data_IF_488915894977
#
_entry.id   IF_488915894977
#
_cell.length_a   1.000
_cell.length_b   1.000
_cell.length_c   1.000
_cell.angle_alpha   90.00
_cell.angle_beta   90.00
_cell.angle_gamma   90.00
#
_symmetry.space_group_name_H-M   'P 1'
#
loop_
_entity.id
_entity.type
_entity.pdbx_description
1 polymer ?
#
# COMPACT_ATOMS: atom_id res chain seq x y z
N UNK A 1 -18.69 -0.71 -16.44
CA UNK A 1 -18.27 -1.91 -15.71
C UNK A 1 -16.99 -2.20 -16.32
N UNK A 2 -16.02 -2.25 -14.89
CA UNK A 2 -14.31 -3.13 -15.29
C UNK A 2 -14.76 -4.21 -16.03
N UNK A 3 -13.93 -4.64 -17.11
CA UNK A 3 -13.92 -5.92 -17.32
C UNK A 3 -12.89 -6.49 -16.31
N UNK A 4 -13.58 -7.48 -15.48
CA UNK A 4 -12.88 -8.65 -14.82
C UNK A 4 -12.81 -10.07 -15.41
N UNK A 5 -11.75 -10.63 -15.06
CA UNK A 5 -11.83 -11.92 -15.65
C UNK A 5 -11.19 -12.90 -14.75
N UNK A 6 -11.78 -13.65 -13.52
CA UNK A 6 -11.18 -14.14 -12.30
C UNK A 6 -10.55 -15.48 -12.81
N UNK A 7 -8.92 -16.26 -13.38
CA UNK A 7 -8.85 -17.56 -13.32
C UNK A 7 -8.93 -18.34 -12.37
N UNK A 8 -8.92 -19.90 -12.17
CA UNK A 8 -8.80 -20.88 -11.45
C UNK A 8 -7.55 -20.63 -10.89
N UNK A 9 -8.16 -21.34 -9.61
CA UNK A 9 -6.55 -21.37 -8.33
C UNK A 9 -5.27 -22.53 -9.17
N UNK A 10 -4.16 -22.21 -9.01
CA UNK A 10 -3.24 -23.05 -9.99
C UNK A 10 -2.42 -23.24 -8.53
N UNK A 11 -1.81 -24.80 -8.64
CA UNK A 11 -1.18 -25.29 -7.64
C UNK A 11 0.19 -24.87 -8.78
N UNK A 12 1.53 -24.14 -8.20
CA UNK A 12 3.12 -23.83 -8.24
C UNK A 12 3.80 -24.90 -7.66
N UNK A 13 4.56 -25.76 -8.21
CA UNK A 13 5.56 -26.85 -8.16
C UNK A 13 7.13 -26.46 -7.09
N UNK A 14 7.53 -24.97 -7.19
CA UNK A 14 8.66 -24.90 -6.70
C UNK A 14 8.62 -23.39 -5.70
N UNK A 15 7.37 -22.96 -5.37
CA UNK A 15 7.18 -21.78 -4.54
C UNK A 15 6.81 -22.19 -3.74
N UNK A 16 7.53 -20.96 -1.91
CA UNK A 16 7.46 -21.17 -0.84
C UNK A 16 5.40 -20.80 -0.96
N UNK A 17 4.89 -20.56 -1.37
CA UNK A 17 3.51 -19.89 -1.71
C UNK A 17 2.96 -21.61 -2.61
N UNK A 18 2.36 -22.31 -2.09
CA UNK A 18 2.03 -23.79 -3.29
C UNK A 18 0.67 -22.89 -4.05
N UNK A 19 0.24 -22.29 -3.89
CA UNK A 19 -1.08 -22.04 -4.61
C UNK A 19 -1.28 -20.72 -5.19
N UNK A 20 -1.97 -20.56 -5.88
CA UNK A 20 -1.96 -19.00 -7.13
C UNK A 20 -3.46 -18.96 -7.77
N UNK A 21 -3.52 -17.85 -7.76
CA UNK A 21 -4.81 -17.07 -8.45
C UNK A 21 -4.09 -16.05 -9.17
N UNK A 22 -4.95 -16.15 -10.56
CA UNK A 22 -4.70 -15.33 -11.45
C UNK A 22 -5.90 -14.06 -11.82
N UNK A 23 -5.95 -13.22 -12.05
CA UNK A 23 -7.14 -12.07 -12.58
C UNK A 23 -6.68 -11.14 -13.23
N UNK A 24 -7.48 -10.62 -13.99
CA UNK A 24 -7.66 -9.65 -15.17
C UNK A 24 -8.15 -8.37 -14.87
N UNK A 25 -8.19 -7.67 -14.79
CA UNK A 25 -9.00 -6.09 -14.72
C UNK A 25 -8.55 -5.28 -15.99
N UNK A 26 -9.53 -5.18 -16.88
CA UNK A 26 -9.49 -4.16 -18.31
C UNK A 26 -8.12 -4.73 -18.96
N UNK A 27 -7.28 -4.53 -19.14
CA UNK A 27 -5.67 -5.25 -19.74
C UNK A 27 -4.70 -5.60 -18.47
N UNK A 28 -4.94 -5.04 -17.79
CA UNK A 28 -4.15 -5.82 -16.41
C UNK A 28 -4.15 -7.01 -15.84
N UNK A 29 -2.80 -8.44 -15.95
CA UNK A 29 -3.11 -8.82 -15.34
C UNK A 29 -2.27 -8.98 -13.43
N UNK A 30 -3.08 -9.31 -12.57
CA UNK A 30 -2.73 -9.46 -11.74
C UNK A 30 -2.42 -10.51 -10.61
N UNK A 31 -1.98 -11.18 -9.70
CA UNK A 31 -1.56 -12.72 -9.69
C UNK A 31 -1.04 -12.54 -8.28
N UNK A 32 -1.44 -13.50 -7.24
CA UNK A 32 -1.62 -13.21 -5.55
C UNK A 32 -1.00 -15.05 -5.19
N UNK A 33 -0.50 -15.22 -4.89
CA UNK A 33 -0.32 -16.77 -4.14
C UNK A 33 -0.12 -16.61 -2.25
N UNK A 34 -0.48 -17.84 -2.10
CA UNK A 34 -1.34 -18.78 -1.14
C UNK A 34 -0.49 -19.58 -0.63
N UNK A 35 -0.78 -20.08 0.60
CA UNK A 35 0.29 -21.28 1.30
C UNK A 35 -0.78 -22.61 1.23
N UNK A 36 -1.80 -22.48 1.31
CA UNK A 36 -2.89 -23.14 1.20
C UNK A 36 -4.56 -23.26 0.04
N UNK A 37 -4.79 -24.38 -1.02
CA UNK A 37 -5.78 -24.10 -1.63
C UNK A 37 -6.97 -23.74 -0.76
N UNK A 38 -7.35 -24.04 0.56
CA UNK A 38 -8.86 -23.29 0.74
C UNK A 38 -8.68 -21.42 0.78
N UNK A 39 -7.28 -21.22 1.52
CA UNK A 39 -6.98 -20.06 1.43
C UNK A 39 -7.29 -19.38 -0.30
N UNK A 40 -6.53 -19.67 -1.27
CA UNK A 40 -6.91 -19.11 -2.24
C UNK A 40 -8.46 -19.23 -3.23
N UNK A 41 -8.85 -20.70 -2.85
CA UNK A 41 -10.25 -20.27 -3.16
C UNK A 41 -11.46 -19.31 -2.36
N UNK A 42 -10.90 -19.35 -1.18
CA UNK A 42 -11.47 -18.04 -0.31
C UNK A 42 -11.41 -16.80 -0.94
N UNK A 43 -10.44 -16.47 -1.24
CA UNK A 43 -9.70 -15.29 -1.93
C UNK A 43 -10.55 -15.34 -3.55
N UNK A 44 -10.42 -16.11 -4.13
CA UNK A 44 -11.49 -16.33 -5.42
C UNK A 44 -12.58 -16.49 -5.38
N UNK A 45 -13.38 -16.79 -4.39
CA UNK A 45 -15.11 -16.49 -4.18
C UNK A 45 -14.82 -14.81 -3.31
N UNK A 46 -14.28 -14.50 -3.09
CA UNK A 46 -14.61 -13.14 -2.45
C UNK A 46 -14.40 -12.16 -3.59
N UNK A 47 -13.65 -12.42 -4.64
CA UNK A 47 -13.34 -11.89 -5.98
C UNK A 47 -14.59 -11.46 -7.25
N UNK A 48 -15.02 -13.45 -7.18
CA UNK A 48 -15.90 -13.71 -7.74
C UNK A 48 -17.49 -12.52 -7.09
N UNK A 49 -17.32 -12.68 -5.98
CA UNK A 49 -18.60 -12.16 -5.10
C UNK A 49 -18.53 -11.01 -5.32
N UNK A 50 -17.58 -9.92 -5.56
CA UNK A 50 -17.41 -8.27 -5.69
C UNK A 50 -17.51 -7.88 -7.03
N UNK A 51 -17.51 -9.06 -8.10
CA UNK A 51 -17.18 -8.59 -9.40
C UNK A 51 -19.00 -9.14 -9.73
N UNK A 52 -19.58 -9.86 -8.84
CA UNK A 52 -21.14 -10.45 -8.95
C UNK A 52 -21.98 -8.97 -8.40
N UNK A 53 -20.97 -8.58 -7.45
CA UNK A 53 -22.20 -7.01 -6.88
C UNK A 53 -21.83 -5.61 -7.70
N UNK A 54 -21.17 -5.98 -8.84
CA UNK A 54 -20.32 -4.94 -9.57
C UNK A 54 -19.72 -3.79 -8.57
N UNK A 55 -19.02 -4.35 -7.45
CA UNK A 55 -17.89 -3.28 -6.74
C UNK A 55 -17.19 -3.09 -7.92
N UNK A 56 -16.87 -1.64 -7.64
CA UNK A 56 -15.29 -1.25 -9.20
C UNK A 56 -13.93 -1.61 -8.60
N UNK A 57 -13.12 -2.20 -9.80
CA UNK A 57 -11.63 -2.61 -9.26
C UNK A 57 -11.06 -1.45 -9.34
N UNK A 58 -9.77 -1.56 -8.44
CA UNK A 58 -8.58 -0.69 -8.38
C UNK A 58 -7.92 -1.38 -9.84
N UNK A 59 -7.27 -0.32 -10.84
CA UNK A 59 -6.64 -0.55 -12.21
C UNK A 59 -4.84 -0.68 -11.44
N UNK A 60 -4.71 -0.82 -10.08
CA UNK A 60 -3.59 -0.41 -9.66
C UNK A 60 -3.50 -1.96 -8.44
N UNK A 61 -4.17 -2.11 -8.23
CA UNK A 61 -4.00 -3.56 -7.30
C UNK A 61 -4.61 -4.80 -8.09
N UNK A 62 -5.67 -4.67 -8.77
CA UNK A 62 -6.70 -5.06 -9.21
C UNK A 62 -7.61 -5.75 -8.34
N UNK A 63 -7.55 -5.57 -6.89
CA UNK A 63 -8.80 -5.48 -5.87
C UNK A 63 -9.87 -4.75 -5.80
N UNK A 64 -10.98 -5.25 -5.62
CA UNK A 64 -12.37 -4.41 -5.46
C UNK A 64 -11.44 -3.03 -4.81
N UNK A 65 -12.42 -2.06 -5.09
CA UNK A 65 -11.87 -0.61 -4.63
C UNK A 65 -12.52 -0.58 -3.00
N UNK A 66 -13.38 -1.15 -2.64
CA UNK A 66 -13.87 -1.17 -0.94
C UNK A 66 -13.31 -1.99 -0.58
N UNK A 67 -12.21 -3.08 -0.43
CA UNK A 67 -11.45 -3.69 -0.14
C UNK A 67 -10.25 -2.89 -0.06
N UNK A 68 -9.80 -1.79 -0.26
CA UNK A 68 -8.69 -0.26 -0.35
C UNK A 68 -9.63 0.62 0.34
N UNK A 69 -11.13 0.80 0.53
CA UNK A 69 -11.43 1.50 1.06
C UNK A 69 -11.35 1.85 2.22
N UNK A 70 -10.76 1.98 2.98
CA UNK A 70 -10.41 2.12 4.53
C UNK A 70 -9.13 1.50 5.05
N UNK A 71 -7.95 0.84 4.65
CA UNK A 71 -7.00 0.38 4.74
C UNK A 71 -6.10 1.65 4.68
N UNK A 72 -5.33 2.73 5.59
CA UNK A 72 -4.72 3.61 5.91
C UNK A 72 -3.51 3.33 5.55
N UNK A 73 -2.95 3.60 4.52
CA UNK A 73 -1.26 3.12 4.21
C UNK A 73 -0.55 3.82 5.45
N UNK A 74 0.38 3.07 6.04
CA UNK A 74 1.37 3.09 6.81
C UNK A 74 1.97 4.96 6.32
N UNK A 75 2.34 5.58 5.01
CA UNK A 75 2.28 6.83 5.35
C UNK A 75 1.32 7.55 5.53
N UNK A 76 0.24 7.23 5.28
CA UNK A 76 -0.97 8.21 5.74
C UNK A 76 -1.35 8.33 7.01
N UNK A 77 -0.41 7.08 7.57
CA UNK A 77 -0.67 7.13 9.29
C UNK A 77 0.19 7.94 9.55
N UNK A 78 1.54 7.99 9.43
CA UNK A 78 2.34 8.79 9.45
C UNK A 78 2.31 10.41 9.58
N UNK A 79 1.25 10.61 8.33
CA UNK A 79 1.24 12.16 8.07
C UNK A 79 0.02 12.62 9.06
N UNK A 80 -0.90 11.84 9.60
CA UNK A 80 -1.80 12.12 10.75
C UNK A 80 -1.36 12.26 11.70
N UNK A 81 -0.79 11.53 12.48
CA UNK A 81 0.14 11.27 13.38
C UNK A 81 1.13 12.42 13.72
N UNK A 82 2.16 12.82 12.86
CA UNK A 82 2.56 14.09 12.84
C UNK A 82 1.76 15.42 12.69
N UNK A 83 0.59 15.34 11.78
CA UNK A 83 0.10 16.61 11.96
C UNK A 83 -1.11 16.81 13.38
N UNK A 84 -1.32 15.70 14.08
CA UNK A 84 -1.59 15.67 15.17
C UNK A 84 -1.40 16.13 16.36
N UNK A 85 0.34 15.73 16.30
CA UNK A 85 1.23 16.07 17.29
C UNK A 85 2.30 16.64 17.28
N UNK A 86 2.11 17.70 15.75
CA UNK A 86 3.45 18.42 15.89
C UNK A 86 4.08 19.94 16.67
N UNK A 87 2.66 20.43 17.06
CA UNK A 87 2.48 21.28 18.25
C UNK A 87 2.82 21.04 19.45
N UNK A 88 2.95 20.20 19.73
CA UNK A 88 3.70 19.21 20.77
C UNK A 88 4.70 18.86 21.63
N UNK A 89 5.15 18.38 20.12
CA UNK A 89 6.95 18.05 20.26
C UNK A 89 7.66 19.16 19.81
N UNK A 90 8.56 18.79 21.36
CA UNK A 90 10.12 20.52 21.24
C UNK A 90 10.80 19.80 19.74
N UNK A 91 11.74 20.67 19.59
CA UNK A 91 12.26 20.79 17.89
C UNK A 91 13.48 19.85 18.11
N UNK A 92 13.76 19.28 19.24
CA UNK A 92 15.17 18.12 18.78
C UNK A 92 14.40 17.01 19.17
N UNK A 93 13.02 16.83 19.48
CA UNK A 93 12.23 15.56 19.44
C UNK A 93 11.82 15.63 17.81
N UNK A 94 11.37 16.35 16.92
CA UNK A 94 11.05 16.35 15.69
C UNK A 94 12.09 16.22 14.78
N UNK A 95 13.45 16.30 15.18
CA UNK A 95 14.23 16.04 14.18
C UNK A 95 14.35 14.03 14.68
N UNK A 96 14.38 13.70 15.94
CA UNK A 96 14.40 12.20 16.27
C UNK A 96 13.23 11.77 15.79
N UNK A 97 12.32 11.81 15.72
CA UNK A 97 11.00 11.57 15.19
C UNK A 97 11.14 11.27 13.45
N UNK A 98 11.41 12.48 12.55
CA UNK A 98 11.97 12.26 11.66
C UNK A 98 12.79 11.39 10.85
N UNK A 99 13.82 11.30 11.58
CA UNK A 99 14.61 10.09 11.64
C UNK A 99 14.14 9.05 11.52
N UNK A 100 13.34 8.50 12.77
CA UNK A 100 13.16 6.68 13.18
C UNK A 100 12.21 6.73 12.41
N UNK A 101 11.11 7.56 12.01
CA UNK A 101 9.79 7.12 11.20
C UNK A 101 10.88 7.07 9.82
N UNK A 102 11.40 8.16 9.23
CA UNK A 102 11.78 8.08 7.96
C UNK A 102 12.51 6.40 7.73
N UNK A 103 12.92 6.16 8.71
CA UNK A 103 13.67 4.56 8.83
C UNK A 103 12.67 3.46 8.64
N UNK A 104 12.01 3.48 9.52
CA UNK A 104 10.09 2.77 9.23
C UNK A 104 9.91 2.55 8.12
N UNK A 105 9.52 4.21 7.80
CA UNK A 105 9.36 3.97 6.39
C UNK A 105 9.62 2.96 5.53
N UNK A 106 10.85 2.93 5.46
CA UNK A 106 11.66 2.43 4.38
C UNK A 106 11.81 0.79 4.53
N UNK A 107 11.13 0.78 5.89
CA UNK A 107 10.71 -0.93 5.72
C UNK A 107 9.43 -1.32 5.62
N UNK A 108 8.37 -0.03 6.01
CA UNK A 108 6.94 -0.84 5.32
C UNK A 108 6.96 -0.20 4.15
N UNK A 109 7.83 0.07 3.10
CA UNK A 109 7.34 0.02 1.79
C UNK A 109 7.56 -1.17 1.76
N UNK A 110 6.28 -1.57 0.16
CA UNK A 110 6.08 -2.38 -0.53
C UNK A 110 7.74 -3.00 -1.53
N UNK A 111 7.66 -4.41 -1.64
CA UNK A 111 8.51 -4.43 -2.87
C UNK A 111 8.83 -3.63 -3.48
N UNK A 112 7.76 -3.04 -4.43
CA UNK A 112 7.49 -2.34 -5.67
C UNK A 112 8.17 -0.73 -4.86
N UNK A 113 8.14 -0.38 -3.80
CA UNK A 113 8.35 0.78 -3.21
C UNK A 113 9.93 0.88 -3.08
N UNK A 114 10.19 -0.40 -2.52
CA UNK A 114 11.71 -0.60 -1.91
C UNK A 114 12.79 -0.83 -3.85
N UNK A 115 12.12 -0.88 -4.54
CA UNK A 115 12.78 -0.86 -6.00
C UNK A 115 12.63 0.46 -6.52
N UNK A 116 12.04 1.25 -6.25
CA UNK A 116 12.09 3.20 -6.35
C UNK A 116 12.81 3.60 -5.77
N UNK A 117 12.65 3.79 -4.28
CA UNK A 117 13.00 4.61 -3.31
C UNK A 117 13.87 3.78 -2.50
N UNK A 118 15.04 4.76 -2.88
CA UNK A 118 16.51 4.45 -1.56
C UNK A 118 16.19 4.93 -0.27
N UNK A 119 16.60 4.07 0.68
CA UNK A 119 16.71 4.30 2.00
C UNK A 119 17.17 6.11 1.92
N UNK A 120 18.01 6.91 1.64
CA UNK A 120 17.98 7.84 1.49
C UNK A 120 17.33 8.86 0.83
N UNK A 121 16.53 8.82 -0.41
CA UNK A 121 15.19 9.24 -0.29
C UNK A 121 14.24 9.12 0.05
N UNK A 122 14.09 7.94 0.81
CA UNK A 122 12.50 7.76 1.70
C UNK A 122 12.74 8.82 3.14
N UNK A 123 13.76 8.54 3.53
CA UNK A 123 14.25 9.83 4.86
C UNK A 123 13.67 11.44 4.11
N UNK A 124 14.66 11.44 3.38
CA UNK A 124 14.61 13.14 2.46
C UNK A 124 12.72 13.18 2.53
N UNK A 125 12.18 11.80 1.90
CA UNK A 125 10.66 12.50 1.55
C UNK A 125 9.88 12.69 2.82
N UNK A 126 10.36 11.62 3.86
CA UNK A 126 9.79 11.56 4.83
C UNK A 126 9.45 13.22 6.10
N UNK A 127 10.59 13.22 5.73
CA UNK A 127 11.23 14.90 6.36
C UNK A 127 10.67 15.88 5.26
N UNK A 128 10.51 16.17 4.06
CA UNK A 128 9.95 17.18 3.33
C UNK A 128 8.43 16.98 3.57
N UNK A 129 8.04 15.95 3.46
CA UNK A 129 6.11 16.07 2.90
C UNK A 129 5.47 15.80 4.10
N UNK A 130 6.02 14.45 4.76
CA UNK A 130 5.10 13.77 5.86
C UNK A 130 5.26 14.40 6.97
N UNK A 131 6.72 14.77 7.56
CA UNK A 131 6.47 15.51 9.24
C UNK A 131 7.38 16.95 8.95
N UNK A 132 5.77 17.98 9.05
CA UNK A 132 5.89 18.94 8.88
C UNK A 132 4.97 19.53 9.45
N UNK A 133 4.96 20.76 9.87
CA UNK A 133 4.19 21.34 10.45
C UNK A 133 2.89 21.82 9.53
N UNK A 134 3.05 22.45 8.54
CA UNK A 134 1.99 22.09 7.05
C UNK A 134 2.61 21.89 5.94
N UNK A 135 2.56 20.89 5.22
CA UNK A 135 2.68 20.43 4.09
C UNK A 135 2.84 21.62 2.79
N UNK A 136 3.96 21.50 2.32
CA UNK A 136 4.37 22.57 1.60
C UNK A 136 2.84 22.40 0.46
N UNK A 137 2.34 24.64 0.51
CA UNK A 137 1.35 24.41 -0.37
C UNK A 137 1.83 24.39 -1.72
N UNK A 138 3.20 24.74 -2.03
CA UNK A 138 3.60 24.81 -3.52
C UNK A 138 4.51 24.18 -4.12
N UNK A 139 3.48 22.91 -3.90
CA UNK A 139 4.24 21.76 -5.11
C UNK A 139 4.15 22.16 -6.47
N UNK A 140 5.30 21.58 -6.84
CA UNK A 140 5.28 21.04 -8.46
C UNK A 140 4.17 20.01 -8.71
N UNK A 141 3.01 20.19 -10.05
CA UNK A 141 2.49 18.89 -10.19
C UNK A 141 3.49 17.52 -10.62
N UNK A 142 4.68 17.76 -10.65
CA UNK A 142 5.48 16.31 -10.12
C UNK A 142 5.81 16.43 -8.88
N UNK A 143 6.00 17.10 -7.83
CA UNK A 143 6.12 16.53 -6.85
C UNK A 143 4.76 15.72 -6.40
N UNK A 144 3.40 16.53 -6.59
CA UNK A 144 2.23 16.05 -6.40
C UNK A 144 2.03 14.28 -6.25
N UNK A 145 2.62 14.39 -7.72
CA UNK A 145 2.45 12.59 -8.29
C UNK A 145 3.70 11.98 -7.31
N UNK A 146 4.49 12.33 -7.52
CA UNK A 146 5.72 11.68 -6.81
C UNK A 146 5.34 11.17 -5.44
N UNK A 147 4.59 12.68 -4.58
CA UNK A 147 3.98 12.13 -3.27
C UNK A 147 2.83 11.31 -3.08
N UNK A 148 1.56 11.21 -4.09
CA UNK A 148 0.98 10.46 -4.14
C UNK A 148 1.49 8.93 -4.58
N UNK A 149 1.90 8.98 -5.35
CA UNK A 149 2.80 7.66 -5.70
C UNK A 149 3.56 6.97 -4.79
N UNK A 150 4.17 7.55 -3.72
CA UNK A 150 4.93 7.68 -1.84
C UNK A 150 3.96 7.09 -1.30
N UNK A 151 3.05 7.97 -1.26
CA UNK A 151 1.97 7.44 0.36
C UNK A 151 1.66 5.88 -0.42
N UNK A 152 1.30 5.49 -1.42
CA UNK A 152 0.66 4.31 -2.09
C UNK A 152 1.71 3.29 -1.85
N UNK A 153 2.91 3.76 -2.26
CA UNK A 153 3.93 2.58 -1.99
C UNK A 153 4.02 2.33 -0.84
N UNK A 154 3.60 2.33 0.73
CA UNK A 154 3.85 1.84 1.61
C UNK A 154 2.80 0.66 1.90
N UNK A 155 2.90 -0.45 2.50
CA UNK A 155 1.77 -1.31 3.07
C UNK A 155 0.77 -0.78 3.38
N UNK A 156 -0.10 -1.34 3.84
CA UNK A 156 -1.56 -0.84 4.20
C UNK A 156 -1.64 -1.42 5.87
N UNK A 157 -2.10 -0.22 6.75
CA UNK A 157 -1.71 -0.70 7.91
C UNK A 157 -2.45 -1.74 8.50
N UNK A 158 -3.42 -1.96 8.34
CA UNK A 158 -4.59 -3.33 8.47
C UNK A 158 -3.38 -4.84 8.16
N UNK A 159 -2.25 -4.95 7.04
CA UNK A 159 -1.94 -5.70 6.36
C UNK A 159 -0.95 -6.32 7.43
N UNK A 160 0.13 -4.93 8.13
CA UNK A 160 1.06 -5.12 9.36
C UNK A 160 0.73 -5.90 10.38
N UNK A 161 -0.62 -5.88 10.71
CA UNK A 161 -0.87 -6.84 11.93
C UNK A 161 -1.46 -8.08 11.59
N UNK A 162 -0.88 -9.13 12.11
CA UNK A 162 -1.65 -10.46 11.74
C UNK A 162 -2.77 -10.47 12.78
N UNK A 163 -3.96 -10.72 12.41
CA UNK A 163 -5.14 -10.71 13.18
C UNK A 163 -4.79 -11.32 14.61
N UNK A 164 -5.06 -10.81 15.26
CA UNK A 164 -5.15 -10.60 16.89
C UNK A 164 -6.35 -11.58 17.15
#
# INVERSE_FOLDING_TARGET
MDKVQIYSVTKVADAKSKYRIKWKVNARHHTRAFPTKARAENYKKALDKANDAGIKFSPDSGEPEDWGRGRKTFAKLVQEYSEANWSNWGQRHKKDIQSNLGLAMYQFLTSSGQSRYSRKQTKDFVKKYLIQKEIPTNLTNQEKDDLERFMKSTYPVGDLTPSL
#
